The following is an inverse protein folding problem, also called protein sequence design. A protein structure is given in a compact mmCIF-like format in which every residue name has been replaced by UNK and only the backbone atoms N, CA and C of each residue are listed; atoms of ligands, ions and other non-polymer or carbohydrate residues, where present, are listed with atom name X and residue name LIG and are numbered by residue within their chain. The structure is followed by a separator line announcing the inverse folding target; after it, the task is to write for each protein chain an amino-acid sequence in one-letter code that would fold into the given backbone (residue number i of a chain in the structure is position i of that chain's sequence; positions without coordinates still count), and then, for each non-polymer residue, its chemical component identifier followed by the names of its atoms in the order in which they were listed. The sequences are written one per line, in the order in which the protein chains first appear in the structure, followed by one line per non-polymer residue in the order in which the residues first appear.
data_IF_107223792991
#
_entry.id   IF_107223792991
#
_cell.length_a   1.000
_cell.length_b   1.000
_cell.length_c   1.000
_cell.angle_alpha   90.00
_cell.angle_beta   90.00
_cell.angle_gamma   90.00
#
_symmetry.space_group_name_H-M   'P 1'
#
loop_
_entity.id
_entity.type
_entity.pdbx_description
1 polymer ?
#
# COMPACT_ATOMS: atom_id res chain seq x y z
N UNK A 1 -4.95 -19.04 7.27
CA UNK A 1 -4.92 -20.68 7.08
C UNK A 1 -3.96 -20.89 6.31
N UNK A 2 -3.04 -21.87 6.42
CA UNK A 2 -2.13 -22.25 5.67
C UNK A 2 -2.77 -23.15 4.33
N UNK A 3 -2.21 -22.89 3.06
CA UNK A 3 -2.56 -23.40 1.99
C UNK A 3 -1.81 -24.01 1.22
N UNK A 4 -0.60 -24.42 1.54
CA UNK A 4 0.14 -25.43 0.66
C UNK A 4 1.14 -26.55 1.84
N UNK A 5 1.77 -27.35 1.51
CA UNK A 5 2.18 -28.41 2.30
C UNK A 5 1.37 -29.64 2.40
N UNK A 6 2.17 -30.89 3.17
CA UNK A 6 1.48 -31.83 3.41
C UNK A 6 0.48 -32.10 4.49
N UNK A 7 -0.88 -32.03 4.94
CA UNK A 7 -1.59 -32.04 6.34
C UNK A 7 -1.49 -30.60 6.37
N UNK A 8 -1.65 -29.54 5.56
CA UNK A 8 -1.73 -28.15 5.62
C UNK A 8 -3.13 -27.86 6.51
N UNK A 9 -4.46 -28.42 6.55
CA UNK A 9 -5.52 -28.96 7.26
C UNK A 9 -5.78 -29.34 8.27
N UNK A 10 -4.53 -29.90 8.62
CA UNK A 10 -4.61 -30.23 10.16
C UNK A 10 -3.50 -28.93 11.29
N UNK A 11 -2.59 -28.43 10.42
CA UNK A 11 -2.41 -27.08 10.83
C UNK A 11 -3.34 -26.14 12.01
N UNK A 12 -3.38 -26.47 13.22
CA UNK A 12 -4.18 -25.75 14.33
C UNK A 12 -3.93 -23.80 14.09
N UNK A 13 -5.03 -23.39 14.66
CA UNK A 13 -4.59 -22.10 14.84
C UNK A 13 -5.13 -21.30 15.87
N UNK A 14 -4.61 -20.68 16.81
CA UNK A 14 -4.81 -20.21 18.44
C UNK A 14 -4.15 -20.02 19.28
N UNK A 15 -4.48 -19.83 20.44
CA UNK A 15 -3.72 -20.29 21.32
C UNK A 15 -4.16 -21.99 21.85
N UNK A 16 -3.19 -22.48 21.88
CA UNK A 16 -2.67 -23.99 22.45
C UNK A 16 -2.13 -24.07 23.41
N UNK A 17 -2.60 -25.55 24.09
CA UNK A 17 -1.89 -25.49 25.28
C UNK A 17 0.23 -25.58 25.20
N UNK A 18 0.69 -25.45 25.96
CA UNK A 18 0.31 -25.32 27.28
C UNK A 18 0.18 -23.78 27.53
N UNK A 19 -0.83 -23.11 28.40
CA UNK A 19 -0.83 -21.71 28.42
C UNK A 19 -0.28 -21.69 30.07
N UNK A 20 0.71 -20.61 30.58
CA UNK A 20 1.39 -20.94 31.61
C UNK A 20 1.32 -18.74 32.06
N UNK A 21 0.97 -18.68 33.56
CA UNK A 21 1.70 -17.42 34.08
C UNK A 21 2.83 -18.23 34.40
N UNK A 22 4.21 -17.07 34.27
CA UNK A 22 5.62 -17.28 34.82
C UNK A 22 5.41 -16.11 35.42
N UNK A 23 6.04 -16.22 36.75
CA UNK A 23 6.61 -15.06 37.26
C UNK A 23 7.82 -15.49 37.41
N UNK A 24 8.75 -16.21 37.21
CA UNK A 24 10.48 -16.51 37.25
C UNK A 24 10.64 -18.39 37.06
N UNK A 25 11.73 -18.39 36.76
CA UNK A 25 12.20 -19.84 36.04
C UNK A 25 11.60 -20.65 36.89
N UNK A 26 11.71 -20.72 38.08
CA UNK A 26 11.05 -21.79 38.96
C UNK A 26 9.27 -22.04 39.30
N UNK A 27 9.04 -20.83 39.30
CA UNK A 27 7.57 -20.32 39.54
C UNK A 27 6.91 -20.45 38.48
N UNK A 28 5.86 -21.20 37.98
CA UNK A 28 4.94 -21.07 37.31
C UNK A 28 3.38 -21.84 37.43
N UNK A 29 2.48 -20.97 36.79
CA UNK A 29 1.11 -21.80 36.85
C UNK A 29 0.35 -22.06 35.91
N UNK A 30 0.42 -23.07 35.60
CA UNK A 30 -0.47 -23.87 34.26
C UNK A 30 -1.87 -23.59 34.12
N UNK A 31 -2.51 -22.95 33.41
CA UNK A 31 -4.07 -22.44 32.93
C UNK A 31 -4.80 -23.43 32.19
N UNK A 32 -3.70 -24.17 31.57
CA UNK A 32 -4.41 -24.80 30.13
C UNK A 32 -5.54 -25.51 30.57
N UNK A 33 -5.56 -25.98 31.41
CA UNK A 33 -7.17 -26.68 31.91
C UNK A 33 -7.92 -25.36 32.59
N UNK A 34 -8.21 -24.52 33.17
CA UNK A 34 -8.90 -23.67 33.77
C UNK A 34 -10.05 -23.70 32.73
N UNK A 35 -11.17 -23.07 33.16
CA UNK A 35 -12.57 -22.58 32.61
C UNK A 35 -11.89 -20.95 31.53
N UNK A 36 -11.92 -21.40 30.09
CA UNK A 36 -11.78 -20.28 29.19
C UNK A 36 -13.36 -19.95 28.46
N UNK A 37 -13.21 -18.55 28.26
CA UNK A 37 -14.60 -18.17 27.62
C UNK A 37 -14.14 -17.43 26.65
N UNK A 38 -14.91 -17.85 25.12
CA UNK A 38 -14.73 -17.96 24.28
C UNK A 38 -15.51 -16.53 23.56
N UNK A 39 -15.09 -15.62 22.98
CA UNK A 39 -15.81 -14.64 22.09
C UNK A 39 -15.31 -14.67 20.47
N UNK A 40 -16.33 -15.04 19.76
CA UNK A 40 -15.92 -15.04 18.01
C UNK A 40 -16.37 -13.75 17.09
N UNK A 41 -15.24 -13.17 16.98
CA UNK A 41 -15.24 -11.58 16.23
C UNK A 41 -15.49 -10.52 16.83
N UNK A 42 -15.55 -9.69 16.30
CA UNK A 42 -15.31 -8.36 17.17
C UNK A 42 -16.82 -7.64 16.64
N UNK A 43 -17.42 -6.79 17.94
CA UNK A 43 -18.87 -6.34 17.90
C UNK A 43 -18.99 -5.35 16.81
N UNK A 44 -18.16 -4.68 16.33
CA UNK A 44 -18.12 -3.45 14.93
C UNK A 44 -18.58 -4.42 13.68
N UNK A 45 -17.95 -6.11 14.03
CA UNK A 45 -18.26 -6.61 12.29
C UNK A 45 -19.80 -7.29 12.84
N UNK A 46 -20.17 -7.70 14.31
CA UNK A 46 -21.63 -8.14 14.32
C UNK A 46 -22.28 -7.16 14.21
N UNK A 47 -22.26 -5.93 14.65
CA UNK A 47 -22.75 -4.63 13.94
C UNK A 47 -23.18 -3.89 12.59
N UNK A 48 -22.34 -4.71 12.35
CA UNK A 48 -21.72 -4.83 10.49
C UNK A 48 -22.12 -2.57 9.87
N UNK A 49 -21.05 -2.43 11.37
CA UNK A 49 -20.36 -0.99 11.08
C UNK A 49 -19.79 -0.25 9.75
N UNK A 50 -19.43 -0.76 9.17
CA UNK A 50 -18.82 -1.07 7.62
C UNK A 50 -20.07 -0.28 6.64
N UNK A 51 -21.10 -0.59 6.91
CA UNK A 51 -22.80 -0.88 6.24
C UNK A 51 -23.40 0.41 5.95
N UNK A 52 -23.46 0.88 4.90
CA UNK A 52 -23.74 2.27 4.97
C UNK A 52 -25.18 2.50 4.90
N UNK A 53 -26.15 1.53 4.86
CA UNK A 53 -27.69 2.12 5.13
C UNK A 53 -28.15 1.40 6.58
N UNK A 54 -27.33 1.37 7.45
CA UNK A 54 -27.56 0.36 8.89
C UNK A 54 -27.44 1.80 9.90
N UNK A 55 -27.50 2.97 9.67
CA UNK A 55 -27.60 4.33 10.46
C UNK A 55 -28.50 3.88 11.63
N UNK A 56 -29.42 3.14 11.57
CA UNK A 56 -30.38 3.01 12.97
C UNK A 56 -29.50 1.76 13.75
N UNK A 57 -28.52 0.59 13.23
CA UNK A 57 -28.06 0.05 14.12
C UNK A 57 -26.59 0.30 15.13
N UNK A 58 -26.15 1.23 13.91
CA UNK A 58 -24.91 2.19 14.50
C UNK A 58 -25.10 3.19 15.42
N UNK A 59 -26.00 3.09 16.86
CA UNK A 59 -26.22 3.59 17.85
C UNK A 59 -24.73 3.97 18.90
N UNK A 60 -23.39 3.67 17.89
CA UNK A 60 -22.33 3.88 18.23
C UNK A 60 -22.07 5.44 18.31
N UNK A 61 -21.96 5.66 19.24
CA UNK A 61 -21.21 7.69 19.37
C UNK A 61 -19.86 7.33 18.40
N UNK A 62 -20.23 7.36 17.25
CA UNK A 62 -18.80 7.89 16.71
C UNK A 62 -18.46 9.23 17.31
N UNK A 63 -16.99 9.50 17.69
CA UNK A 63 -16.10 10.72 18.48
C UNK A 63 -15.64 11.43 16.73
N UNK A 64 -16.00 12.36 16.95
CA UNK A 64 -15.54 13.33 15.78
C UNK A 64 -14.17 13.95 16.43
N UNK A 65 -14.39 14.54 17.64
CA UNK A 65 -13.38 15.47 18.52
C UNK A 65 -13.18 15.16 19.44
N UNK A 66 -12.27 15.27 20.19
CA UNK A 66 -10.43 14.65 19.34
C UNK A 66 -10.84 13.19 18.37
N UNK A 67 -10.24 12.59 17.89
CA UNK A 67 -10.27 11.83 16.68
C UNK A 67 -8.99 11.17 17.22
N UNK A 68 -9.41 9.54 18.06
CA UNK A 68 -8.36 9.61 18.98
C UNK A 68 -7.31 8.64 17.65
N UNK A 69 -5.84 8.37 18.67
CA UNK A 69 -4.53 7.97 17.67
C UNK A 69 -4.00 6.61 18.41
N UNK A 70 -3.34 6.41 17.82
CA UNK A 70 -2.55 4.79 18.64
C UNK A 70 -3.25 4.11 19.34
N UNK A 71 -4.28 3.52 19.32
CA UNK A 71 -5.53 2.76 20.19
C UNK A 71 -5.35 1.63 19.45
N UNK A 72 -5.55 0.46 19.89
CA UNK A 72 -5.98 -0.95 19.31
C UNK A 72 -7.81 -0.98 19.56
N UNK A 73 -8.04 -1.27 17.99
CA UNK A 73 -9.46 -2.17 18.18
C UNK A 73 -10.05 -0.61 18.12
N UNK A 74 -9.64 0.01 17.31
CA UNK A 74 -10.19 1.17 17.18
C UNK A 74 -11.23 1.58 15.36
N UNK A 75 -12.33 2.12 15.31
CA UNK A 75 -13.02 2.33 14.20
C UNK A 75 -12.86 3.52 13.57
N UNK A 76 -12.64 3.68 12.41
CA UNK A 76 -12.90 5.21 11.90
C UNK A 76 -13.87 5.07 10.69
N UNK A 77 -14.65 6.18 10.69
CA UNK A 77 -15.14 6.29 9.11
C UNK A 77 -14.88 7.86 8.91
N UNK A 78 -14.81 7.71 7.54
CA UNK A 78 -14.87 9.29 6.73
C UNK A 78 -15.64 9.12 5.48
N UNK A 79 -15.78 10.25 4.71
CA UNK A 79 -16.25 10.32 3.55
C UNK A 79 -15.17 11.38 2.46
N UNK A 80 -15.37 10.80 1.31
CA UNK A 80 -14.52 11.45 0.69
C UNK A 80 -15.27 11.74 -1.15
N UNK A 81 -14.78 12.63 -1.80
CA UNK A 81 -15.50 12.14 -3.28
C UNK A 81 -14.46 11.49 -3.73
N UNK A 82 -15.08 10.22 -4.99
CA UNK A 82 -14.58 9.76 -6.13
C UNK A 82 -13.02 10.53 -6.82
N UNK A 83 -11.89 9.96 -7.00
CA UNK A 83 -11.43 10.72 -7.98
C UNK A 83 -11.59 10.66 -9.22
N UNK A 84 -11.49 11.73 -10.45
CA UNK A 84 -11.94 12.20 -11.45
C UNK A 84 -11.69 11.00 -12.25
N UNK A 85 -11.80 10.80 -13.93
CA UNK A 85 -11.55 10.04 -14.60
C UNK A 85 -11.93 7.93 -14.21
N UNK A 86 -11.29 7.89 -15.43
CA UNK A 86 -11.76 6.14 -15.22
C UNK A 86 -10.24 5.29 -14.68
N UNK A 87 -9.00 6.24 -14.60
CA UNK A 87 -7.65 5.60 -14.07
C UNK A 87 -8.15 4.58 -12.33
N UNK A 88 -7.38 3.45 -12.58
CA UNK A 88 -7.17 2.79 -11.20
C UNK A 88 -7.49 3.47 -9.91
N UNK A 89 -7.88 3.14 -9.03
CA UNK A 89 -7.81 4.14 -7.50
C UNK A 89 -6.88 2.67 -6.60
N UNK A 90 -6.22 3.74 -5.84
CA UNK A 90 -5.86 3.20 -4.45
C UNK A 90 -5.98 3.97 -3.68
N UNK A 91 -6.22 3.05 -2.24
CA UNK A 91 -5.95 3.99 -0.75
C UNK A 91 -4.68 3.84 0.02
N UNK A 92 -3.66 4.84 -0.08
CA UNK A 92 -2.20 4.90 0.83
C UNK A 92 -2.73 5.09 2.18
N UNK A 93 -2.46 3.90 3.18
CA UNK A 93 -3.04 3.51 4.86
C UNK A 93 -1.58 3.68 5.49
N UNK A 94 -0.76 4.36 4.55
CA UNK A 94 0.43 4.83 5.89
C UNK A 94 0.00 5.42 6.74
N UNK A 95 1.12 5.33 8.29
CA UNK A 95 0.52 5.77 9.34
C UNK A 95 -1.04 5.10 10.39
N UNK A 96 -1.11 3.99 9.65
CA UNK A 96 -2.41 3.20 10.16
C UNK A 96 -1.05 1.96 10.21
N UNK A 97 -1.34 0.58 11.28
CA UNK A 97 -1.24 -0.29 11.65
C UNK A 97 -1.80 -1.59 10.69
N UNK A 98 -2.27 -2.17 11.46
CA UNK A 98 -2.63 -3.60 11.02
C UNK A 98 -4.39 -3.60 10.85
N UNK A 99 -5.32 -3.80 9.99
CA UNK A 99 -6.82 -3.42 10.04
C UNK A 99 -7.33 -4.40 8.84
N UNK A 100 -8.52 -4.19 8.08
CA UNK A 100 -9.53 -3.98 7.64
C UNK A 100 -9.88 -3.04 7.07
N UNK A 101 -10.30 -2.50 5.70
CA UNK A 101 -11.08 -1.38 5.07
C UNK A 101 -12.00 -1.93 4.45
N UNK A 102 -12.72 -0.86 4.64
CA UNK A 102 -14.57 -0.94 3.38
C UNK A 102 -14.49 0.63 2.80
N UNK A 103 -14.94 0.65 1.13
CA UNK A 103 -15.54 1.59 0.93
C UNK A 103 -16.82 1.33 0.28
N UNK A 104 -17.73 2.55 0.57
CA UNK A 104 -19.49 2.32 0.44
C UNK A 104 -20.03 0.56 0.84
N UNK A 105 -19.40 -0.14 2.20
CA UNK A 105 -19.42 -1.15 2.55
C UNK A 105 -19.03 -2.42 1.85
N UNK A 106 -18.29 -2.02 0.62
CA UNK A 106 -17.60 -3.10 0.13
C UNK A 106 -16.40 -3.36 0.60
N UNK A 107 -15.67 -4.49 0.93
CA UNK A 107 -14.28 -4.72 1.65
C UNK A 107 -13.26 -4.11 0.55
N UNK A 108 -12.01 -3.86 0.75
CA UNK A 108 -11.13 -3.53 0.30
C UNK A 108 -10.46 -4.86 0.70
N UNK A 109 -10.19 -5.59 2.00
CA UNK A 109 -10.05 -6.91 2.65
C UNK A 109 -8.83 -6.15 3.49
N UNK A 110 -8.10 -7.34 4.49
CA UNK A 110 -6.82 -6.68 5.35
C UNK A 110 -5.68 -5.69 4.79
N UNK A 111 -5.34 -4.74 5.76
CA UNK A 111 -3.92 -4.16 5.25
C UNK A 111 -3.43 -4.32 6.84
N UNK A 112 -2.12 -3.92 6.21
CA UNK A 112 -0.99 -4.10 7.03
C UNK A 112 0.20 -3.51 6.31
N UNK A 113 0.23 -1.89 6.89
CA UNK A 113 1.55 -0.96 6.31
C UNK A 113 2.50 -0.64 7.46
N UNK A 114 2.15 -1.39 8.81
CA UNK A 114 3.33 -1.16 9.55
C UNK A 114 4.34 -2.74 9.64
N UNK A 115 4.03 -3.03 8.57
CA UNK A 115 4.44 -4.97 8.70
C UNK A 115 5.40 -4.74 7.39
N UNK A 116 6.43 -4.59 7.61
CA UNK A 116 8.20 -3.78 7.01
C UNK A 116 8.54 -4.91 6.25
N UNK A 117 8.86 -5.07 4.96
CA UNK A 117 9.66 -5.86 4.47
C UNK A 117 11.30 -6.01 4.57
N UNK A 118 11.37 -6.98 4.92
CA UNK A 118 13.18 -7.32 5.51
C UNK A 118 13.76 -7.13 4.39
N UNK A 119 14.66 -6.06 4.80
CA UNK A 119 15.81 -5.18 4.20
C UNK A 119 17.21 -5.99 3.68
N UNK A 120 17.06 -7.54 4.49
CA UNK A 120 18.26 -8.20 3.85
C UNK A 120 17.86 -9.15 2.65
N UNK A 121 16.71 -9.11 2.18
CA UNK A 121 16.13 -9.88 1.04
C UNK A 121 16.64 -8.95 -0.23
N UNK A 122 16.77 -8.19 0.13
CA UNK A 122 17.07 -6.97 -1.56
C UNK A 122 18.52 -7.28 -1.99
N UNK A 123 18.98 -7.34 -3.00
CA UNK A 123 20.45 -7.47 -3.31
C UNK A 123 20.72 -6.13 -3.76
N UNK A 124 22.03 -6.08 -3.42
CA UNK A 124 23.03 -5.21 -3.91
C UNK A 124 23.23 -4.51 -5.35
N UNK A 125 23.02 -5.57 -5.69
CA UNK A 125 23.10 -5.94 -7.23
C UNK A 125 22.15 -5.55 -8.24
N UNK A 126 22.61 -4.84 -8.84
CA UNK A 126 21.16 -4.61 -10.15
C UNK A 126 20.16 -5.93 -10.63
N UNK A 127 19.33 -6.16 -10.58
CA UNK A 127 18.64 -7.81 -11.32
C UNK A 127 18.98 -7.62 -13.04
N UNK A 128 19.37 -8.76 -13.06
CA UNK A 128 19.89 -8.56 -14.75
C UNK A 128 18.88 -10.62 -14.80
N UNK A 129 17.87 -10.00 -15.81
CA UNK A 129 17.25 -10.64 -17.19
C UNK A 129 18.06 -12.03 -17.52
N UNK A 130 19.32 -11.97 -16.85
CA UNK A 130 19.94 -13.47 -17.55
C UNK A 130 20.77 -13.95 -16.65
N UNK A 131 20.97 -15.30 -16.84
CA UNK A 131 21.10 -16.68 -15.46
C UNK A 131 19.87 -16.81 -14.78
N UNK A 132 20.05 -17.63 -14.51
CA UNK A 132 19.14 -18.75 -13.39
C UNK A 132 18.27 -17.63 -12.44
N UNK A 133 17.28 -18.21 -12.49
CA UNK A 133 15.78 -17.18 -12.26
C UNK A 133 15.91 -18.52 -10.80
N UNK A 134 15.79 -17.27 -9.51
CA UNK A 134 14.78 -18.15 -8.35
C UNK A 134 13.69 -16.54 -8.00
N UNK A 135 12.73 -16.78 -6.72
CA UNK A 135 12.00 -16.41 -6.23
C UNK A 135 13.24 -14.53 -5.54
N UNK A 136 13.78 -15.11 -5.24
CA UNK A 136 14.85 -14.16 -4.46
C UNK A 136 16.29 -13.40 -5.01
N UNK A 137 16.13 -13.69 -6.94
CA UNK A 137 17.04 -13.21 -7.51
C UNK A 137 16.83 -11.26 -7.37
N UNK A 138 15.08 -10.90 -7.88
CA UNK A 138 14.89 -9.76 -8.03
C UNK A 138 14.04 -8.96 -7.22
N UNK A 139 14.12 -8.98 -5.96
CA UNK A 139 13.26 -8.34 -4.70
C UNK A 139 13.82 -7.29 -4.90
N UNK A 140 12.83 -6.69 -4.47
CA UNK A 140 12.59 -5.32 -4.58
C UNK A 140 11.19 -4.37 -3.11
N UNK A 141 12.04 -3.18 -2.87
CA UNK A 141 10.64 -2.27 -1.95
C UNK A 141 10.95 -2.87 -0.25
N UNK A 142 12.54 -3.47 -0.15
CA UNK A 142 12.71 -3.43 1.68
C UNK A 142 12.97 -2.56 2.37
N UNK A 143 12.95 -2.89 3.06
CA UNK A 143 12.68 -1.91 4.17
C UNK A 143 11.25 -0.89 4.02
N UNK A 144 10.52 -1.42 3.37
CA UNK A 144 8.93 -0.81 3.24
C UNK A 144 8.21 -1.63 3.82
N UNK A 145 6.55 -0.51 4.07
CA UNK A 145 5.62 -1.25 3.79
C UNK A 145 5.70 -2.95 2.80
N UNK A 146 5.50 -4.06 3.36
CA UNK A 146 4.89 -5.37 2.29
C UNK A 146 3.89 -4.89 1.69
N UNK A 147 2.81 -4.14 2.03
CA UNK A 147 1.89 -3.40 1.09
C UNK A 147 1.53 -1.87 1.77
N UNK A 148 1.90 -0.93 1.09
CA UNK A 148 1.80 0.15 1.15
C UNK A 148 0.05 0.79 0.29
N UNK A 149 0.32 0.52 -0.98
CA UNK A 149 -1.42 0.96 -1.11
C UNK A 149 -2.20 -0.03 -1.97
N UNK A 150 -3.29 -0.19 -1.37
CA UNK A 150 -4.66 -0.61 -1.47
C UNK A 150 -5.74 -0.73 -2.83
N UNK A 151 -5.86 -1.66 -3.49
CA UNK A 151 -6.69 -1.49 -4.56
C UNK A 151 -8.07 -0.99 -4.06
N UNK A 152 -8.70 -0.05 -4.87
CA UNK A 152 -10.37 0.48 -4.88
C UNK A 152 -10.62 0.45 -5.88
N UNK A 153 -11.76 -0.79 -6.39
CA UNK A 153 -12.04 -1.11 -7.29
C UNK A 153 -12.88 -0.22 -7.75
N UNK A 154 -13.11 0.89 -9.04
CA UNK A 154 -13.99 1.80 -9.99
C UNK A 154 -15.65 1.43 -9.20
N UNK A 155 -15.90 0.26 -9.38
CA UNK A 155 -16.99 0.16 -9.38
C UNK A 155 -18.11 -0.05 -7.84
N UNK A 156 -16.82 -0.17 -7.22
CA UNK A 156 -17.20 0.71 -5.48
C UNK A 156 -17.33 2.08 -4.86
N UNK A 157 -17.25 2.79 -6.48
CA UNK A 157 -17.22 4.33 -6.04
C UNK A 157 -18.55 4.61 -6.63
N UNK A 158 -19.46 5.72 -5.71
CA UNK A 158 -20.02 6.87 -6.78
C UNK A 158 -19.54 7.92 -6.60
N UNK A 159 -20.52 8.45 -8.05
CA UNK A 159 -19.72 9.78 -8.81
C UNK A 159 -19.69 10.89 -7.61
N UNK A 160 -20.63 10.86 -6.67
CA UNK A 160 -21.02 11.82 -5.54
C UNK A 160 -19.60 11.26 -4.63
N UNK A 161 -20.53 11.83 -2.73
CA UNK A 161 -19.77 11.19 -1.74
C UNK A 161 -19.64 9.91 -1.60
N UNK A 162 -18.38 9.37 -1.02
CA UNK A 162 -18.09 8.14 -0.30
C UNK A 162 -17.64 8.01 0.77
N UNK A 163 -17.95 7.09 1.47
CA UNK A 163 -17.85 6.82 2.78
C UNK A 163 -16.68 5.54 2.75
N UNK A 164 -15.27 5.93 3.38
CA UNK A 164 -14.36 4.95 4.07
C UNK A 164 -14.50 4.60 5.49
N UNK A 165 -14.61 3.11 5.89
CA UNK A 165 -14.70 2.85 6.96
C UNK A 165 -13.56 1.86 7.38
N UNK A 166 -12.99 2.10 8.60
CA UNK A 166 -11.50 1.19 8.69
C UNK A 166 -11.79 0.82 10.03
N UNK A 167 -11.21 -0.55 10.29
CA UNK A 167 -11.39 -1.09 11.53
C UNK A 167 -9.29 -1.13 11.82
N UNK A 168 -8.85 -0.73 13.18
CA UNK A 168 -7.33 -0.57 13.38
C UNK A 168 -7.19 -1.77 14.77
N UNK A 169 -6.63 -2.47 14.39
CA UNK A 169 -6.18 -3.59 15.46
C UNK A 169 -5.09 -3.04 16.50
N UNK A 170 -3.86 -2.33 15.55
CA UNK A 170 -2.78 -2.25 16.25
C UNK A 170 -2.49 -1.05 16.64
N UNK A 171 -3.32 0.08 16.64
CA UNK A 171 -3.25 1.26 16.69
C UNK A 171 -2.27 1.95 15.62
N UNK A 172 -3.09 3.46 15.27
CA UNK A 172 -2.01 4.15 13.58
C UNK A 172 -2.85 5.89 14.26
N UNK A 173 -2.30 6.39 13.01
CA UNK A 173 -2.86 8.39 13.04
C UNK A 173 -3.54 8.25 11.49
N UNK A 174 -4.91 8.14 11.21
CA UNK A 174 -5.43 8.09 10.21
C UNK A 174 -5.31 8.96 9.10
N UNK A 175 -5.00 10.32 10.02
CA UNK A 175 -4.84 11.69 9.57
C UNK A 175 -3.93 11.61 7.68
N UNK A 176 -3.27 10.85 7.91
CA UNK A 176 -2.37 10.59 6.62
C UNK A 176 -2.90 9.60 5.29
N UNK A 177 -3.79 9.10 5.95
CA UNK A 177 -4.67 8.18 5.06
C UNK A 177 -5.44 9.19 3.30
N UNK A 178 -5.18 8.47 2.53
CA UNK A 178 -5.34 9.13 1.20
C UNK A 178 -5.86 8.42 -0.07
N UNK A 179 -6.41 8.99 -0.67
CA UNK A 179 -6.58 8.39 -2.02
C UNK A 179 -6.12 8.87 -3.14
N UNK A 180 -5.99 8.11 -4.44
CA UNK A 180 -5.16 8.55 -5.43
C UNK A 180 -5.42 7.58 -6.47
N UNK A 181 -5.21 8.12 -7.64
CA UNK A 181 -5.03 7.81 -9.06
C UNK A 181 -3.90 6.63 -9.05
N UNK A 182 -3.52 5.44 -9.21
CA UNK A 182 -2.43 4.98 -10.06
C UNK A 182 -2.54 4.97 -11.71
N UNK A 183 -1.16 5.32 -12.19
CA UNK A 183 -1.06 5.31 -13.92
C UNK A 183 0.22 5.63 -14.06
N UNK A 184 0.77 4.45 -15.14
CA UNK A 184 1.74 4.64 -15.98
C UNK A 184 2.07 5.92 -16.37
N UNK A 185 2.79 7.08 -15.77
CA UNK A 185 2.84 8.51 -16.58
C UNK A 185 3.45 8.35 -17.70
N UNK A 186 4.08 9.01 -18.68
CA UNK A 186 5.00 9.77 -19.35
C UNK A 186 4.72 10.92 -18.83
N UNK A 187 6.26 11.76 -18.29
CA UNK A 187 6.27 13.01 -17.93
C UNK A 187 7.38 13.46 -19.33
N UNK A 188 6.97 14.86 -19.54
CA UNK A 188 8.23 15.60 -19.97
C UNK A 188 8.71 16.86 -19.11
N UNK A 189 9.69 17.26 -19.31
CA UNK A 189 10.52 18.03 -19.10
C UNK A 189 11.58 18.69 -19.84
N UNK A 190 11.90 20.55 -19.62
CA UNK A 190 12.89 20.86 -20.43
C UNK A 190 13.00 21.54 -19.70
N UNK A 191 14.56 21.77 -19.74
CA UNK A 191 15.24 22.82 -18.98
C UNK A 191 16.55 23.42 -19.56
N UNK A 192 17.08 24.46 -19.17
CA UNK A 192 18.21 25.16 -19.59
C UNK A 192 19.64 24.75 -19.24
N UNK A 193 20.84 25.04 -20.31
CA UNK A 193 21.95 25.00 -19.90
C UNK A 193 22.49 25.20 -18.96
N UNK A 194 23.04 24.55 -17.88
CA UNK A 194 23.52 24.96 -16.43
C UNK A 194 22.46 25.00 -15.25
N UNK A 195 21.55 24.03 -15.66
CA UNK A 195 20.89 23.58 -15.20
C UNK A 195 20.45 21.97 -14.65
N UNK A 196 20.05 21.82 -13.49
CA UNK A 196 19.72 20.47 -13.48
C UNK A 196 18.39 19.78 -12.83
N UNK A 197 18.29 19.03 -13.12
CA UNK A 197 16.91 17.91 -13.79
C UNK A 197 17.03 16.77 -12.25
N UNK A 198 15.79 16.43 -11.61
CA UNK A 198 15.63 15.24 -10.49
C UNK A 198 14.52 14.60 -11.54
N UNK A 199 14.52 13.53 -12.02
CA UNK A 199 13.51 12.50 -12.41
C UNK A 199 13.02 11.92 -11.05
N UNK A 200 11.99 11.63 -10.45
CA UNK A 200 11.95 10.59 -9.61
C UNK A 200 10.21 9.91 -10.02
N UNK A 201 9.91 8.85 -10.21
CA UNK A 201 9.08 8.20 -10.53
C UNK A 201 8.11 7.43 -9.10
N UNK A 202 8.17 8.31 -8.32
CA UNK A 202 7.04 7.98 -7.01
C UNK A 202 8.44 6.21 -6.29
N UNK A 203 9.27 6.13 -6.56
CA UNK A 203 10.00 5.22 -6.11
C UNK A 203 9.90 3.54 -7.02
N UNK A 204 9.71 4.14 -8.11
CA UNK A 204 9.24 2.98 -9.44
C UNK A 204 10.61 3.41 -10.63
N UNK A 205 10.84 2.02 -11.15
CA UNK A 205 12.41 2.54 -12.07
C UNK A 205 11.45 3.35 -13.72
N UNK A 206 12.33 3.96 -14.06
CA UNK A 206 11.98 4.40 -15.62
C UNK A 206 11.90 3.87 -16.29
N UNK A 207 10.61 3.21 -17.35
CA UNK A 207 10.76 2.36 -18.00
C UNK A 207 11.14 2.65 -19.07
N UNK A 208 10.94 3.86 -19.69
CA UNK A 208 11.90 4.00 -21.39
C UNK A 208 11.65 5.50 -21.43
N UNK A 209 12.90 5.80 -21.80
CA UNK A 209 12.82 7.64 -22.49
C UNK A 209 12.14 7.53 -23.83
N UNK A 210 11.37 7.72 -23.85
CA UNK A 210 10.24 7.68 -25.46
C UNK A 210 10.75 9.66 -26.27
N UNK A 211 11.64 9.99 -25.88
CA UNK A 211 12.37 11.33 -26.38
C UNK A 211 13.29 11.67 -25.73
N UNK A 212 14.27 12.44 -26.44
CA UNK A 212 15.37 12.94 -25.61
C UNK A 212 16.10 14.39 -26.63
N UNK A 213 16.43 15.47 -26.49
CA UNK A 213 17.25 16.26 -27.43
C UNK A 213 17.54 17.10 -26.80
N UNK A 214 18.59 17.89 -26.92
CA UNK A 214 19.61 18.71 -26.94
C UNK A 214 19.56 19.47 -27.99
N UNK A 215 18.94 20.81 -27.86
CA UNK A 215 18.14 21.60 -28.91
C UNK A 215 16.74 22.08 -28.76
N UNK A 216 16.58 22.75 -30.08
CA UNK A 216 14.42 23.49 -29.97
C UNK A 216 14.01 22.48 -30.10
N UNK A 217 13.61 21.35 -29.84
CA UNK A 217 12.90 20.37 -30.28
C UNK A 217 11.47 21.12 -30.35
N UNK A 218 10.57 20.37 -31.70
CA UNK A 218 9.29 20.96 -32.01
C UNK A 218 8.13 19.93 -31.53
N UNK A 219 6.80 20.39 -31.55
CA UNK A 219 6.29 19.97 -31.10
C UNK A 219 5.60 20.14 -29.37
N UNK A 220 4.71 18.83 -28.82
CA UNK A 220 4.38 18.78 -27.29
C UNK A 220 4.48 17.87 -26.78
N UNK A 221 4.73 17.73 -25.40
CA UNK A 221 5.01 16.84 -24.35
C UNK A 221 4.24 15.66 -25.28
N UNK A 222 4.56 14.35 -25.33
CA UNK A 222 4.52 12.94 -26.00
C UNK A 222 4.41 12.98 -27.53
N UNK A 223 4.95 13.89 -28.03
CA UNK A 223 4.86 14.06 -29.56
C UNK A 223 5.78 15.12 -30.14
N UNK A 224 7.37 15.20 -29.17
CA UNK A 224 8.55 16.00 -29.52
C UNK A 224 8.95 15.09 -31.27
N UNK A 225 9.42 16.03 -31.79
CA UNK A 225 10.38 15.98 -32.73
C UNK A 225 11.75 16.97 -32.77
N UNK A 226 12.36 16.05 -33.82
CA UNK A 226 13.90 16.89 -33.89
C UNK A 226 13.90 18.19 -34.63
N UNK A 227 14.68 18.80 -34.60
CA UNK A 227 14.59 20.49 -35.19
C UNK A 227 16.01 20.23 -35.55
N UNK A 228 16.04 21.34 -36.56
CA UNK A 228 17.36 21.16 -37.74
C UNK A 228 18.58 21.94 -36.38
N UNK A 229 17.70 22.48 -35.38
CA UNK A 229 18.94 23.42 -34.46
C UNK A 229 19.39 21.95 -33.34
N UNK A 230 18.67 20.80 -33.61
CA UNK A 230 19.29 19.60 -32.21
C UNK A 230 20.40 19.83 -32.81
N UNK A 231 21.16 19.08 -31.96
CA UNK A 231 22.51 18.69 -31.57
C UNK A 231 22.77 17.29 -32.15
N UNK A 232 23.61 16.83 -32.70
CA UNK A 232 24.29 16.16 -33.67
C UNK A 232 24.59 14.53 -32.82
N UNK A 233 24.62 15.48 -31.20
CA UNK A 233 24.50 14.03 -29.90
C UNK A 233 23.45 13.46 -29.55
N UNK A 234 23.42 12.33 -29.37
CA UNK A 234 22.54 10.96 -29.42
C UNK A 234 21.99 11.28 -27.68
N UNK A 235 21.64 12.64 -27.51
CA UNK A 235 20.63 12.57 -26.03
C UNK A 235 20.08 11.74 -25.47
N UNK A 236 19.09 10.54 -26.24
CA UNK A 236 18.12 9.47 -25.94
C UNK A 236 18.81 8.78 -25.51
N UNK A 237 20.20 7.98 -26.23
CA UNK A 237 21.28 6.71 -25.90
C UNK A 237 21.48 7.25 -24.34
N UNK A 238 22.10 8.38 -24.43
CA UNK A 238 22.27 9.00 -23.35
C UNK A 238 21.99 9.04 -22.06
N UNK A 239 20.17 9.40 -22.23
CA UNK A 239 19.20 9.77 -21.22
C UNK A 239 18.58 7.90 -20.91
N UNK A 240 18.58 7.01 -22.07
CA UNK A 240 17.93 5.54 -21.67
C UNK A 240 18.93 5.13 -20.97
N UNK A 241 20.46 5.13 -20.90
CA UNK A 241 21.42 4.32 -19.94
C UNK A 241 22.05 5.12 -18.83
N UNK A 242 21.71 6.47 -18.79
CA UNK A 242 21.40 7.04 -17.23
C UNK A 242 20.16 7.06 -16.80
N UNK A 243 18.71 6.86 -17.10
CA UNK A 243 17.57 7.07 -16.64
C UNK A 243 17.24 5.34 -16.37
N UNK A 244 16.85 4.89 -17.36
CA UNK A 244 16.04 3.73 -17.36
C UNK A 244 16.58 2.38 -16.71
N UNK A 245 15.72 2.32 -15.81
CA UNK A 245 15.85 1.19 -14.84
C UNK A 245 16.55 1.65 -13.45
N UNK A 246 16.50 3.30 -13.46
CA UNK A 246 17.13 4.00 -12.34
C UNK A 246 15.45 4.39 -11.89
N UNK A 247 15.54 5.17 -10.54
CA UNK A 247 14.35 5.74 -9.74
C UNK A 247 14.87 6.84 -10.15
#
# INVERSE_FOLDING_TARGET
MQNYGPMFDMVGAGITSPIELVLNKNVFKDLSSNKWTYKVGLNGISNKFFNTDCASKSSSRWISDPIPIYRNFTWYKTTFKAPLGNKPVVVDLLGLGKGMAWVNGHSLGRYWPSYIADKQLCKTEICDYRGRYSDSKCVSKCGEPTQRWYHVPRLFLKDGENTLVLFEEFGGNPSNVQFQTVEIGSVCINTHEGKEVELSCQDRPILKIKFASFGSPQGMCGSFDKSESDSKVDALSILEKECVGKE
#
